data_IF_862183493159
#
_entry.id   IF_862183493159
#
_cell.length_a   1.000
_cell.length_b   1.000
_cell.length_c   1.000
_cell.angle_alpha   90.00
_cell.angle_beta   90.00
_cell.angle_gamma   90.00
#
_symmetry.space_group_name_H-M   'P 1'
#
loop_
_entity.id
_entity.type
_entity.pdbx_description
1 polymer ?
#
# COMPACT_ATOMS: atom_id res chain seq x y z
N UNK A 1 -13.60 -13.93 11.93
CA UNK A 1 -13.88 -12.68 10.70
C UNK A 1 -13.89 -11.35 11.69
N UNK A 2 -12.98 -10.76 12.20
CA UNK A 2 -13.31 -9.49 13.16
C UNK A 2 -12.86 -8.49 12.17
N UNK A 3 -14.09 -7.43 12.01
CA UNK A 3 -14.51 -6.09 11.89
C UNK A 3 -13.62 -5.18 10.39
N UNK A 4 -12.22 -5.31 10.50
CA UNK A 4 -11.60 -3.98 10.12
C UNK A 4 -11.18 -4.33 8.77
N UNK A 5 -11.79 -3.91 7.37
CA UNK A 5 -11.61 -3.54 5.94
C UNK A 5 -10.85 -1.86 6.29
N UNK A 6 -9.79 -1.49 5.30
CA UNK A 6 -9.55 -0.03 5.46
C UNK A 6 -9.69 -0.06 3.55
N UNK A 7 -10.20 0.86 3.15
CA UNK A 7 -10.19 1.73 2.00
C UNK A 7 -8.71 2.54 1.82
N UNK A 8 -7.74 2.58 0.67
CA UNK A 8 -6.64 3.27 0.49
C UNK A 8 -6.62 3.76 -0.91
N UNK A 9 -6.15 4.80 -1.33
CA UNK A 9 -6.57 5.63 -2.71
C UNK A 9 -4.51 5.78 -3.40
N UNK A 10 -4.47 5.29 -4.07
CA UNK A 10 -2.88 4.81 -4.88
C UNK A 10 -3.41 6.13 -5.82
N UNK A 11 -1.74 6.32 -6.17
CA UNK A 11 -1.44 7.15 -7.31
C UNK A 11 -2.26 7.51 -8.13
N UNK A 12 -3.14 6.71 -8.79
CA UNK A 12 -3.93 6.80 -9.99
C UNK A 12 -5.43 7.57 -9.70
N UNK A 13 -5.42 7.66 -8.36
CA UNK A 13 -6.96 7.84 -7.89
C UNK A 13 -8.06 6.60 -7.84
N UNK A 14 -7.21 5.07 -7.93
CA UNK A 14 -7.96 4.03 -8.10
C UNK A 14 -8.03 3.99 -6.30
N UNK A 15 -8.78 2.92 -5.98
CA UNK A 15 -9.40 2.43 -4.61
C UNK A 15 -8.93 1.37 -4.60
N UNK A 16 -7.64 0.78 -3.31
CA UNK A 16 -7.87 -0.32 -3.02
C UNK A 16 -8.21 -0.88 -1.59
N UNK A 17 -9.10 -1.72 -1.44
CA UNK A 17 -9.16 -2.38 -0.34
C UNK A 17 -8.63 -3.13 0.52
N UNK A 18 -7.96 -3.09 1.78
CA UNK A 18 -7.09 -3.85 2.72
C UNK A 18 -7.81 -4.77 3.71
N UNK A 19 -7.93 -5.68 3.83
CA UNK A 19 -8.11 -6.99 4.72
C UNK A 19 -7.08 -6.42 6.22
N UNK A 20 -7.49 -5.86 7.23
CA UNK A 20 -6.68 -5.28 8.34
C UNK A 20 -6.35 -6.77 9.07
N UNK A 21 -4.90 -6.86 9.53
CA UNK A 21 -4.67 -8.17 10.30
C UNK A 21 -5.24 -7.70 11.43
N UNK A 22 -5.62 -6.31 12.03
CA UNK A 22 -5.74 -6.24 13.38
C UNK A 22 -4.53 -5.81 14.74
N UNK A 23 -3.49 -6.16 14.32
CA UNK A 23 -2.38 -5.65 15.12
C UNK A 23 -1.60 -4.59 14.53
N UNK A 24 -1.65 -3.79 13.51
CA UNK A 24 -1.27 -2.70 12.92
C UNK A 24 -2.47 -1.72 13.37
N UNK A 25 -1.88 -0.51 13.64
CA UNK A 25 -2.84 0.87 13.77
C UNK A 25 -2.16 2.28 12.33
N UNK A 26 -2.95 2.14 11.55
CA UNK A 26 -2.86 3.06 10.50
C UNK A 26 -3.52 4.14 11.81
N UNK A 27 -2.21 5.36 11.61
CA UNK A 27 -2.64 6.79 12.53
C UNK A 27 -1.99 7.94 11.11
N UNK A 28 -1.66 8.00 9.89
CA UNK A 28 -1.33 8.82 9.17
C UNK A 28 -2.07 8.99 7.97
N UNK A 29 -1.67 10.01 6.95
CA UNK A 29 -2.16 9.97 5.84
C UNK A 29 -2.00 9.13 4.84
N UNK A 30 -0.32 8.94 4.88
CA UNK A 30 0.20 8.11 3.97
C UNK A 30 0.55 6.70 4.96
N UNK A 31 0.67 5.56 4.16
CA UNK A 31 0.93 4.12 4.98
C UNK A 31 1.33 3.19 3.84
N UNK A 32 2.46 2.65 3.89
CA UNK A 32 3.11 1.32 3.35
C UNK A 32 1.79 0.30 4.16
N UNK A 33 1.53 -0.75 3.00
CA UNK A 33 0.44 -1.70 3.42
C UNK A 33 1.74 -2.68 2.34
N UNK A 34 2.39 -4.10 3.57
CA UNK A 34 2.62 -5.31 2.88
C UNK A 34 1.76 -6.44 3.36
N UNK A 35 1.04 -7.22 1.97
CA UNK A 35 0.32 -7.88 2.01
C UNK A 35 0.03 -9.39 0.89
N UNK A 36 -0.77 -9.64 1.41
CA UNK A 36 -1.20 -10.86 -0.44
C UNK A 36 -2.12 -10.17 -1.06
N UNK A 37 -2.36 -10.02 -2.56
CA UNK A 37 -3.01 -10.17 -3.18
C UNK A 37 -3.93 -10.86 -3.05
N UNK A 38 -5.50 -10.58 -2.82
CA UNK A 38 -6.38 -11.72 -2.98
C UNK A 38 -7.24 -11.83 -4.44
N UNK A 39 -7.76 -12.87 -4.50
CA UNK A 39 -8.62 -13.43 -6.30
C UNK A 39 -9.48 -12.31 -5.88
N UNK A 40 -10.33 -11.34 -5.19
CA UNK A 40 -11.43 -10.08 -5.40
C UNK A 40 -10.01 -9.01 -5.59
N UNK A 41 -8.96 -9.03 -5.99
CA UNK A 41 -8.46 -7.92 -5.78
C UNK A 41 -8.17 -6.91 -4.57
N UNK A 42 -8.49 -7.54 -3.49
CA UNK A 42 -8.65 -6.92 -2.19
C UNK A 42 -6.85 -7.36 -2.21
N UNK A 43 -6.30 -6.63 -0.82
CA UNK A 43 -4.63 -7.17 -0.05
C UNK A 43 -5.21 -7.68 1.50
N UNK A 44 -5.07 -8.81 1.88
CA UNK A 44 -5.25 -8.85 2.79
C UNK A 44 -3.90 -8.59 3.37
N UNK A 45 -3.59 -7.80 4.48
CA UNK A 45 -2.23 -7.49 5.35
C UNK A 45 -1.61 -8.30 5.98
N UNK A 46 -0.62 -7.53 6.28
CA UNK A 46 0.66 -8.79 6.74
C UNK A 46 1.21 -8.19 7.86
N UNK A 47 1.86 -6.75 7.44
CA UNK A 47 2.47 -5.25 7.80
C UNK A 47 2.00 -4.19 7.49
N UNK A 48 2.29 -3.67 7.94
CA UNK A 48 2.03 -1.89 8.07
C UNK A 48 3.05 -1.09 8.44
N UNK A 49 3.14 -0.03 7.94
CA UNK A 49 4.25 1.37 8.09
C UNK A 49 3.45 2.32 8.33
N UNK A 50 3.16 3.23 9.25
CA UNK A 50 2.60 4.93 8.95
C UNK A 50 3.88 5.53 8.69
N UNK A 51 3.48 6.36 7.60
CA UNK A 51 4.69 7.22 6.53
C UNK A 51 4.36 8.42 6.95
N UNK A 52 3.63 8.81 7.73
CA UNK A 52 3.30 10.42 7.98
C UNK A 52 2.02 11.26 6.76
N UNK A 53 2.35 12.55 7.09
CA UNK A 53 1.48 13.80 6.47
C UNK A 53 1.69 14.08 5.33
N UNK A 54 3.16 13.73 4.79
CA UNK A 54 3.81 14.81 3.50
C UNK A 54 4.89 13.93 3.29
N UNK A 55 4.73 12.54 2.55
CA UNK A 55 4.94 11.62 1.49
C UNK A 55 4.51 12.08 -0.14
N UNK A 56 5.96 11.57 -0.18
CA UNK A 56 5.58 12.33 -1.70
C UNK A 56 4.92 11.31 -2.68
N UNK A 57 3.69 10.85 -2.62
CA UNK A 57 3.51 9.71 -3.34
C UNK A 57 3.51 9.79 -5.14
N UNK A 58 3.92 10.58 -5.36
CA UNK A 58 3.93 11.13 -6.94
C UNK A 58 5.54 10.71 -7.14
N UNK A 59 6.33 10.90 -6.49
CA UNK A 59 8.01 10.72 -6.53
C UNK A 59 8.16 9.29 -6.15
N UNK A 60 7.53 8.45 -5.19
CA UNK A 60 7.54 7.26 -4.93
C UNK A 60 6.47 6.11 -6.44
N UNK A 61 5.68 6.71 -6.66
CA UNK A 61 5.13 6.19 -8.03
C UNK A 61 6.24 6.39 -8.94
N UNK A 62 6.65 7.53 -9.87
CA UNK A 62 7.96 7.35 -10.63
C UNK A 62 9.03 6.21 -10.49
N UNK A 63 9.50 5.90 -9.13
CA UNK A 63 10.58 5.24 -8.40
C UNK A 63 10.01 3.95 -9.12
N UNK A 64 8.75 3.37 -8.85
CA UNK A 64 8.10 2.34 -8.97
C UNK A 64 8.19 2.06 -10.71
N UNK A 65 7.61 2.46 -11.35
CA UNK A 65 7.44 2.64 -12.93
C UNK A 65 8.72 2.54 -13.63
N UNK A 66 10.17 3.47 -13.06
CA UNK A 66 11.23 3.23 -13.58
C UNK A 66 11.72 1.90 -13.35
N UNK A 67 11.94 1.47 -11.76
CA UNK A 67 12.13 -0.05 -11.64
C UNK A 67 11.66 -0.71 -12.14
N UNK A 68 10.19 -1.15 -12.77
CA UNK A 68 9.81 -2.03 -13.44
C UNK A 68 10.28 -1.80 -14.90
N UNK A 69 11.07 -0.91 -15.11
CA UNK A 69 11.31 -0.39 -16.66
C UNK A 69 13.38 -0.81 -16.72
N UNK A 70 13.92 -0.58 -15.54
CA UNK A 70 15.30 -1.28 -15.73
C UNK A 70 15.77 -2.07 -14.53
N UNK A 71 14.97 -3.34 -14.34
CA UNK A 71 15.07 -4.44 -13.54
C UNK A 71 16.58 -4.74 -13.03
N UNK A 72 17.10 -4.39 -14.25
CA UNK A 72 18.77 -5.01 -14.04
C UNK A 72 19.40 -3.80 -12.67
N UNK A 73 18.03 -3.02 -12.32
CA UNK A 73 18.65 -2.03 -11.52
C UNK A 73 18.67 -2.16 -10.26
N UNK A 74 17.28 -3.69 -10.32
CA UNK A 74 16.66 -3.82 -8.62
C UNK A 74 16.80 -5.10 -8.51
N UNK A 75 17.54 -5.80 -9.24
CA UNK A 75 17.41 -7.28 -9.05
C UNK A 75 18.21 -7.42 -8.27
#
# INVERSE_FOLDING_TARGET
FSGDTAVIQATDGGQVLVKLNGENQWGTKFVEVIGRVEKDFSVMEFKSSNLGESFDLDLANKVVEYGQKCPELFD
#
